data_IF_461067950818
#
_entry.id   IF_461067950818
#
_cell.length_a   1.000
_cell.length_b   1.000
_cell.length_c   1.000
_cell.angle_alpha   90.00
_cell.angle_beta   90.00
_cell.angle_gamma   90.00
#
_symmetry.space_group_name_H-M   'P 1'
#
loop_
_entity.id
_entity.type
_entity.pdbx_description
1 polymer ?
#
# COMPACT_ATOMS: atom_id res chain seq x y z
N UNK A 1 -14.89 -9.46 -28.52
CA UNK A 1 -15.88 -9.94 -27.69
C UNK A 1 -15.82 -9.69 -26.00
N UNK A 2 -15.60 -8.67 -25.47
CA UNK A 2 -14.93 -8.12 -24.70
C UNK A 2 -16.50 -8.59 -23.21
N UNK A 3 -16.29 -9.81 -22.45
CA UNK A 3 -16.85 -9.92 -21.84
C UNK A 3 -16.93 -9.54 -20.68
N UNK A 4 -17.81 -8.57 -20.04
CA UNK A 4 -17.48 -7.95 -18.81
C UNK A 4 -17.38 -8.96 -17.69
N UNK A 5 -16.05 -8.72 -17.45
CA UNK A 5 -15.74 -9.06 -15.83
C UNK A 5 -15.68 -7.42 -14.88
N UNK A 6 -17.10 -7.37 -14.28
CA UNK A 6 -17.29 -6.43 -13.14
C UNK A 6 -17.33 -6.68 -11.80
N UNK A 7 -16.31 -7.38 -11.17
CA UNK A 7 -16.28 -7.91 -10.33
C UNK A 7 -15.19 -8.23 -10.16
N UNK A 8 -14.04 -7.57 -8.86
CA UNK A 8 -13.24 -7.64 -8.58
C UNK A 8 -12.04 -7.32 -9.83
N UNK A 9 -11.73 -6.26 -10.40
CA UNK A 9 -11.52 -6.51 -11.78
C UNK A 9 -10.32 -7.40 -12.40
N UNK A 10 -10.16 -8.37 -12.93
CA UNK A 10 -8.92 -8.83 -13.40
C UNK A 10 -8.93 -8.89 -15.17
N UNK A 11 -7.74 -8.59 -15.40
CA UNK A 11 -7.52 -8.38 -17.06
C UNK A 11 -7.04 -9.71 -17.46
N UNK A 12 -8.06 -10.56 -17.36
CA UNK A 12 -7.29 -12.29 -18.30
C UNK A 12 -7.61 -12.42 -19.86
N UNK A 13 -6.51 -12.47 -20.50
CA UNK A 13 -6.19 -12.88 -21.40
C UNK A 13 -7.09 -14.57 -22.39
N UNK A 14 -6.74 -15.46 -21.34
CA UNK A 14 -7.52 -16.66 -22.03
C UNK A 14 -8.81 -16.07 -21.55
N UNK A 15 -9.81 -17.27 -22.26
CA UNK A 15 -11.11 -17.09 -22.62
C UNK A 15 -11.60 -17.88 -21.40
N UNK A 16 -11.12 -19.09 -22.04
CA UNK A 16 -11.82 -20.54 -21.20
C UNK A 16 -10.89 -19.64 -19.42
N UNK A 17 -9.86 -19.46 -19.32
CA UNK A 17 -9.88 -19.40 -18.12
C UNK A 17 -10.85 -18.21 -17.31
N UNK A 18 -11.16 -17.26 -18.30
CA UNK A 18 -12.41 -16.45 -18.21
C UNK A 18 -13.34 -16.68 -17.64
N UNK A 19 -13.91 -17.79 -18.46
CA UNK A 19 -15.15 -18.37 -18.69
C UNK A 19 -15.06 -19.26 -16.89
N UNK A 20 -13.86 -19.93 -16.75
CA UNK A 20 -14.34 -20.33 -15.40
C UNK A 20 -13.90 -19.67 -13.93
N UNK A 21 -13.60 -18.76 -14.14
CA UNK A 21 -13.44 -17.17 -13.16
C UNK A 21 -15.13 -16.70 -12.92
N UNK A 22 -15.86 -16.53 -14.06
CA UNK A 22 -17.36 -16.05 -14.09
C UNK A 22 -17.76 -17.08 -13.39
N UNK A 23 -17.96 -18.32 -13.48
CA UNK A 23 -18.27 -19.70 -12.81
C UNK A 23 -18.27 -19.69 -11.93
N UNK A 24 -16.97 -19.73 -10.95
CA UNK A 24 -16.96 -19.36 -9.74
C UNK A 24 -17.35 -18.59 -9.14
N UNK A 25 -17.47 -17.56 -9.32
CA UNK A 25 -18.25 -15.97 -8.85
C UNK A 25 -19.78 -16.30 -9.02
N UNK A 26 -20.50 -16.80 -9.90
CA UNK A 26 -21.60 -16.86 -10.04
C UNK A 26 -21.96 -18.11 -9.04
N UNK A 27 -21.44 -19.12 -9.04
CA UNK A 27 -21.33 -20.45 -7.91
C UNK A 27 -21.43 -19.43 -6.46
N UNK A 28 -20.14 -18.90 -6.28
CA UNK A 28 -19.25 -18.25 -5.22
C UNK A 28 -20.72 -17.58 -4.12
N UNK A 29 -21.03 -16.37 -4.94
CA UNK A 29 -21.91 -15.62 -4.27
C UNK A 29 -22.32 -14.58 -5.35
N UNK A 30 -22.90 -15.08 -6.81
CA UNK A 30 -24.18 -15.24 -7.84
C UNK A 30 -23.64 -13.22 -7.72
N UNK A 31 -22.78 -13.73 -8.22
CA UNK A 31 -21.96 -11.89 -8.88
C UNK A 31 -21.31 -11.13 -7.81
N UNK A 32 -21.64 -10.14 -7.71
CA UNK A 32 -20.77 -9.24 -7.04
C UNK A 32 -22.60 -8.13 -6.87
N UNK A 33 -22.27 -7.25 -5.30
CA UNK A 33 -23.30 -5.97 -5.25
C UNK A 33 -23.29 -4.40 -6.50
N UNK A 34 -24.30 -4.53 -6.95
CA UNK A 34 -24.44 -3.27 -8.06
C UNK A 34 -24.37 -2.15 -7.52
N UNK A 35 -24.56 -1.72 -6.24
CA UNK A 35 -23.98 -0.51 -5.40
C UNK A 35 -22.66 -0.08 -5.54
N UNK A 36 -21.87 -1.38 -5.19
CA UNK A 36 -20.22 -1.78 -4.81
C UNK A 36 -19.98 -0.88 -6.30
N UNK A 37 -20.19 -1.69 -7.20
CA UNK A 37 -19.95 -1.46 -8.85
C UNK A 37 -20.42 0.29 -8.82
N UNK A 38 -21.07 0.47 -8.93
CA UNK A 38 -22.02 1.62 -9.32
C UNK A 38 -20.66 3.12 -8.30
N UNK A 39 -20.60 3.21 -7.07
CA UNK A 39 -19.80 3.80 -6.62
C UNK A 39 -18.56 3.76 -6.86
N UNK A 40 -17.94 2.25 -7.22
CA UNK A 40 -16.70 2.08 -7.53
C UNK A 40 -16.52 3.09 -8.95
N UNK A 41 -17.11 2.58 -9.75
CA UNK A 41 -16.95 3.83 -11.01
C UNK A 41 -17.38 4.94 -10.97
N UNK A 42 -17.91 5.70 -10.13
CA UNK A 42 -18.06 6.95 -9.73
C UNK A 42 -16.66 7.57 -9.59
N UNK A 43 -16.02 7.03 -7.82
CA UNK A 43 -14.88 7.17 -7.24
C UNK A 43 -13.65 7.04 -8.96
N UNK A 44 -13.85 5.88 -9.51
CA UNK A 44 -12.63 6.19 -10.27
C UNK A 44 -12.40 7.28 -11.27
N UNK A 45 -14.17 7.50 -11.89
CA UNK A 45 -14.19 8.57 -12.52
C UNK A 45 -13.51 9.77 -12.24
N UNK A 46 -13.73 10.13 -10.76
CA UNK A 46 -13.50 11.60 -10.28
C UNK A 46 -11.28 11.55 -9.87
N UNK A 47 -11.10 9.86 -9.51
CA UNK A 47 -9.66 10.21 -9.91
C UNK A 47 -9.30 10.42 -11.30
N UNK A 48 -9.82 9.34 -12.41
CA UNK A 48 -9.33 10.04 -13.98
C UNK A 48 -9.32 11.60 -14.23
N UNK A 49 -10.55 12.15 -13.80
CA UNK A 49 -10.74 13.43 -14.07
C UNK A 49 -10.22 14.53 -13.16
N UNK A 50 -9.54 13.78 -12.24
CA UNK A 50 -8.46 14.90 -11.38
C UNK A 50 -7.20 14.53 -11.92
N UNK A 51 -6.77 13.74 -12.84
CA UNK A 51 -5.11 13.35 -13.72
C UNK A 51 -5.50 14.84 -14.83
N UNK A 52 -6.31 14.41 -15.56
CA UNK A 52 -6.99 15.22 -16.70
C UNK A 52 -6.74 16.54 -16.40
N UNK A 53 -7.48 17.04 -15.43
CA UNK A 53 -7.87 18.85 -14.89
C UNK A 53 -6.07 19.11 -13.67
N UNK A 54 -5.64 18.14 -13.74
CA UNK A 54 -4.13 19.23 -12.98
C UNK A 54 -3.22 19.12 -14.40
N UNK A 55 -3.41 18.46 -15.31
CA UNK A 55 -2.50 18.92 -16.66
C UNK A 55 -2.94 19.98 -17.34
N UNK A 56 -4.28 21.07 -17.00
CA UNK A 56 -4.96 22.10 -17.07
C UNK A 56 -5.06 22.87 -16.34
N UNK A 57 -5.00 23.05 -15.10
CA UNK A 57 -4.91 24.23 -14.10
C UNK A 57 -3.33 23.66 -13.10
N UNK A 58 -3.07 25.32 -12.92
CA UNK A 58 -1.69 24.75 -11.70
C UNK A 58 -1.74 25.13 -10.07
N UNK A 59 -3.57 25.30 -10.04
CA UNK A 59 -3.99 25.07 -8.48
C UNK A 59 -4.29 23.38 -8.10
N UNK A 60 -4.88 22.94 -8.94
CA UNK A 60 -4.94 21.67 -8.55
C UNK A 60 -4.70 20.32 -8.92
N UNK A 61 -3.99 19.75 -7.49
CA UNK A 61 -3.31 18.73 -6.92
C UNK A 61 -4.13 17.26 -7.41
N UNK A 62 -3.21 16.27 -8.71
CA UNK A 62 -4.03 15.35 -9.18
C UNK A 62 -4.02 14.47 -7.66
N UNK A 63 -4.86 13.45 -7.91
CA UNK A 63 -5.05 12.73 -6.87
C UNK A 63 -3.47 11.26 -6.61
N UNK A 64 -3.22 11.44 -7.86
CA UNK A 64 -1.77 10.60 -7.81
C UNK A 64 -0.49 11.27 -7.15
N UNK A 65 -0.43 12.36 -7.62
CA UNK A 65 0.11 13.71 -6.88
C UNK A 65 0.31 13.61 -5.30
N UNK A 66 -0.85 14.09 -4.88
CA UNK A 66 -1.53 13.83 -3.46
C UNK A 66 -0.80 13.12 -2.70
N UNK A 67 -1.12 11.66 -3.46
CA UNK A 67 -0.92 10.60 -3.15
C UNK A 67 0.42 10.16 -2.93
N UNK A 68 1.45 10.17 -3.61
CA UNK A 68 2.94 10.24 -3.64
C UNK A 68 3.39 11.17 -2.49
N UNK A 69 3.10 12.80 -2.43
CA UNK A 69 3.78 12.90 -1.62
C UNK A 69 3.41 12.73 -0.50
N UNK A 70 1.87 12.23 -0.31
CA UNK A 70 1.46 11.91 1.50
C UNK A 70 2.56 11.00 1.46
N UNK A 71 2.64 9.96 1.12
CA UNK A 71 3.61 8.42 1.19
C UNK A 71 4.95 8.93 0.97
N UNK A 72 5.50 10.13 0.25
CA UNK A 72 7.07 10.19 0.36
C UNK A 72 7.21 11.08 1.87
N UNK A 73 5.80 11.34 2.27
CA UNK A 73 6.69 12.43 3.82
C UNK A 73 6.08 11.17 4.97
N UNK A 74 5.39 10.32 5.00
CA UNK A 74 5.15 9.60 5.58
C UNK A 74 6.89 8.27 5.84
N UNK A 75 6.97 8.07 4.60
CA UNK A 75 8.52 7.18 4.44
C UNK A 75 9.40 7.86 5.18
N UNK A 76 9.32 9.31 5.08
CA UNK A 76 10.14 10.55 5.51
C UNK A 76 10.50 10.16 6.89
N UNK A 77 9.49 10.30 7.53
CA UNK A 77 9.20 10.33 9.06
C UNK A 77 9.62 9.29 9.49
N UNK A 78 8.84 8.14 8.73
CA UNK A 78 9.52 6.51 9.72
C UNK A 78 10.62 5.89 9.40
N UNK A 79 11.66 6.62 8.01
CA UNK A 79 12.67 6.41 8.43
C UNK A 79 13.27 7.17 9.29
N UNK A 80 13.25 8.25 9.92
CA UNK A 80 13.87 9.31 10.84
C UNK A 80 13.83 8.90 11.86
N UNK A 81 12.69 8.22 11.99
CA UNK A 81 12.09 7.71 14.02
C UNK A 81 12.98 6.46 14.00
N UNK A 82 13.10 5.44 13.00
CA UNK A 82 14.14 4.14 13.04
C UNK A 82 15.84 4.52 13.36
N UNK A 83 16.06 5.55 12.26
CA UNK A 83 17.60 5.71 11.53
C UNK A 83 18.42 6.08 13.16
N UNK A 84 17.67 6.41 14.40
CA UNK A 84 18.51 6.45 15.32
C UNK A 84 18.66 5.10 16.18
N UNK A 85 18.48 3.95 16.08
CA UNK A 85 17.94 2.67 16.43
C UNK A 85 18.61 2.14 15.86
N UNK A 86 19.93 1.21 16.27
CA UNK A 86 20.59 -0.05 15.66
C UNK A 86 19.72 -1.36 15.67
N UNK A 87 18.65 -1.27 15.71
CA UNK A 87 17.72 -2.85 16.07
C UNK A 87 16.79 -2.70 15.08
N UNK A 88 16.86 -1.85 14.30
CA UNK A 88 15.99 -1.72 12.97
C UNK A 88 16.75 -1.57 11.60
N UNK A 89 16.13 -2.33 10.62
CA UNK A 89 16.48 -1.82 9.26
C UNK A 89 14.99 -2.30 8.36
N UNK A 90 15.11 -1.17 6.94
CA UNK A 90 14.12 -0.40 6.73
C UNK A 90 14.53 -1.35 4.95
N UNK A 91 13.90 -1.65 4.19
CA UNK A 91 14.71 -1.69 2.53
C UNK A 91 14.76 -0.04 1.68
N UNK A 92 15.79 0.10 1.31
CA UNK A 92 15.86 1.16 0.43
C UNK A 92 15.60 0.34 -1.12
N UNK A 93 14.98 1.22 -1.41
CA UNK A 93 14.36 1.37 -2.92
C UNK A 93 14.93 2.76 -3.32
N UNK A 94 15.66 2.47 -5.24
CA UNK A 94 16.48 3.08 -5.72
C UNK A 94 15.27 3.62 -6.63
N UNK A 95 15.88 4.99 -6.88
CA UNK A 95 14.76 5.55 -7.96
C UNK A 95 14.91 5.15 -9.34
N UNK A 96 13.51 5.69 -9.98
CA UNK A 96 13.39 4.79 -10.87
C UNK A 96 12.73 6.02 -12.04
N UNK A 97 12.66 5.84 -13.57
CA UNK A 97 11.75 6.92 -14.23
C UNK A 97 10.60 6.44 -14.23
N UNK A 98 9.50 7.09 -13.62
CA UNK A 98 7.93 6.68 -13.88
C UNK A 98 7.66 7.39 -15.55
N UNK A 99 7.50 6.51 -15.89
CA UNK A 99 6.91 6.93 -16.94
C UNK A 99 5.04 7.61 -17.38
N UNK A 100 4.57 7.55 -15.98
CA UNK A 100 3.48 8.42 -16.22
C UNK A 100 3.94 9.60 -15.43
N UNK A 101 4.78 10.24 -14.50
CA UNK A 101 5.14 11.46 -14.47
C UNK A 101 6.23 12.28 -15.17
N UNK A 102 6.92 11.76 -15.84
CA UNK A 102 7.69 11.78 -17.03
C UNK A 102 8.95 12.13 -16.21
N UNK A 103 9.37 11.73 -15.26
CA UNK A 103 10.67 11.82 -14.29
C UNK A 103 10.80 11.09 -13.50
N UNK A 104 12.05 10.68 -12.83
CA UNK A 104 12.64 10.16 -11.31
C UNK A 104 12.04 10.09 -10.47
N UNK A 105 11.74 9.17 -9.82
CA UNK A 105 11.10 9.25 -8.90
C UNK A 105 11.14 8.05 -7.73
N UNK A 106 11.32 8.05 -6.69
CA UNK A 106 11.54 7.36 -5.47
C UNK A 106 10.43 6.58 -4.88
N UNK A 107 10.36 4.84 -5.11
CA UNK A 107 8.88 3.93 -4.59
C UNK A 107 8.89 4.58 -3.62
N UNK A 108 7.68 4.51 -3.00
CA UNK A 108 7.04 4.98 -1.61
C UNK A 108 5.62 3.98 -1.70
N UNK A 109 5.98 2.75 -1.49
CA UNK A 109 5.13 1.64 -1.21
C UNK A 109 4.01 1.94 0.02
N UNK A 110 3.09 1.40 -0.03
CA UNK A 110 2.14 1.36 1.06
C UNK A 110 2.37 0.46 2.07
N UNK A 111 3.20 -0.17 2.25
CA UNK A 111 4.09 -1.11 3.41
C UNK A 111 5.16 -0.91 3.67
N UNK A 112 5.80 -1.05 4.83
CA UNK A 112 6.87 -1.06 5.00
C UNK A 112 7.26 -2.60 5.51
N UNK A 113 8.40 -2.54 5.06
CA UNK A 113 9.00 -3.98 5.62
C UNK A 113 10.32 -3.80 6.92
N UNK A 114 9.69 -3.78 7.49
CA UNK A 114 10.68 -3.54 8.89
C UNK A 114 11.41 -4.69 9.45
N UNK A 115 12.45 -5.04 9.03
CA UNK A 115 13.48 -5.85 9.92
C UNK A 115 13.97 -5.72 11.07
N UNK A 116 13.65 -6.51 12.64
CA UNK A 116 13.74 -5.79 13.52
C UNK A 116 15.63 -7.15 13.56
N UNK A 117 16.68 -6.47 13.59
CA UNK A 117 18.60 -6.92 13.68
C UNK A 117 18.78 -7.48 15.25
N UNK A 118 19.82 -7.47 15.60
CA UNK A 118 20.42 -8.44 16.34
C UNK A 118 20.01 -9.87 17.02
N UNK A 119 19.80 -9.66 18.32
CA UNK A 119 18.90 -10.58 18.84
C UNK A 119 17.87 -10.51 18.94
N UNK A 120 17.43 -9.81 18.60
CA UNK A 120 15.45 -10.03 17.78
C UNK A 120 15.28 -11.20 17.39
N UNK A 121 14.77 -12.22 17.51
CA UNK A 121 14.20 -12.96 17.14
C UNK A 121 12.80 -13.03 16.40
N UNK A 122 11.77 -12.30 16.96
CA UNK A 122 10.76 -12.29 16.58
C UNK A 122 9.89 -11.08 16.92
N UNK A 123 10.53 -10.16 15.83
CA UNK A 123 9.73 -8.71 15.82
C UNK A 123 8.30 -8.57 15.78
N UNK A 124 7.88 -8.93 15.54
CA UNK A 124 6.00 -8.90 15.68
C UNK A 124 5.62 -8.92 17.60
N UNK A 125 6.47 -9.93 17.58
CA UNK A 125 6.34 -10.05 19.69
C UNK A 125 7.02 -8.92 20.31
N UNK A 126 8.14 -8.24 19.95
CA UNK A 126 9.06 -7.35 20.25
C UNK A 126 7.76 -6.22 19.58
N UNK A 127 7.31 -5.84 18.67
CA UNK A 127 6.98 -4.44 18.64
C UNK A 127 5.70 -4.49 19.37
N UNK A 128 5.05 -5.65 19.62
CA UNK A 128 3.69 -5.93 20.84
C UNK A 128 3.80 -5.28 22.19
N UNK A 129 5.27 -5.41 22.55
CA UNK A 129 5.63 -5.77 23.72
C UNK A 129 6.00 -3.80 23.96
N UNK A 130 6.00 -2.97 22.85
CA UNK A 130 6.08 -1.70 22.97
C UNK A 130 4.76 -1.06 22.50
N UNK A 131 3.85 -1.80 21.80
CA UNK A 131 2.41 -1.28 21.97
C UNK A 131 2.03 -1.20 20.86
N UNK A 132 3.33 -1.86 19.53
CA UNK A 132 2.97 -1.79 18.29
C UNK A 132 2.36 -3.30 17.77
N UNK A 133 1.12 -3.17 17.23
CA UNK A 133 0.81 -4.15 16.25
C UNK A 133 0.71 -4.38 15.01
N UNK A 134 1.72 -5.62 14.38
CA UNK A 134 1.74 -5.11 12.97
C UNK A 134 1.86 -6.92 12.84
N UNK A 135 1.53 -7.34 11.68
CA UNK A 135 1.58 -8.90 11.19
C UNK A 135 2.98 -8.98 10.90
N UNK A 136 3.52 -9.77 11.77
CA UNK A 136 4.92 -11.03 12.03
C UNK A 136 5.26 -11.39 10.24
N UNK A 137 6.45 -11.21 9.83
CA UNK A 137 6.75 -12.22 8.49
C UNK A 137 6.42 -14.05 8.42
N UNK A 138 6.02 -14.15 10.01
CA UNK A 138 5.72 -15.93 9.94
C UNK A 138 4.38 -15.79 9.00
N UNK A 139 3.61 -14.94 8.74
CA UNK A 139 2.27 -14.91 8.31
C UNK A 139 2.07 -14.92 6.93
N UNK A 140 3.18 -13.99 6.49
CA UNK A 140 3.86 -14.03 4.85
C UNK A 140 4.95 -15.16 4.23
N UNK A 141 5.74 -16.32 4.78
CA UNK A 141 5.94 -17.38 4.53
C UNK A 141 7.01 -16.26 4.92
N UNK A 142 8.05 -15.69 5.29
CA UNK A 142 8.81 -15.18 5.60
C UNK A 142 10.30 -15.43 7.27
N UNK A 143 10.99 -14.97 7.24
CA UNK A 143 11.49 -15.00 8.81
C UNK A 143 10.84 -14.18 10.04
N UNK A 144 10.98 -14.59 11.05
CA UNK A 144 10.32 -14.11 12.11
C UNK A 144 10.89 -12.47 12.40
N UNK A 145 12.16 -12.33 12.09
CA UNK A 145 12.96 -11.42 11.77
C UNK A 145 12.20 -9.80 11.46
N UNK A 146 11.13 -10.12 10.52
CA UNK A 146 10.11 -9.30 9.46
C UNK A 146 9.03 -9.22 10.60
N UNK A 147 8.75 -7.94 9.92
CA UNK A 147 7.12 -7.57 10.29
C UNK A 147 6.45 -6.39 8.87
N UNK A 148 4.76 -6.54 8.97
CA UNK A 148 5.14 -5.20 7.89
C UNK A 148 4.03 -4.10 8.25
N UNK A 149 4.22 -2.77 8.28
CA UNK A 149 3.96 -1.93 8.48
C UNK A 149 3.15 -1.03 7.59
N UNK A 150 1.78 -0.73 7.65
CA UNK A 150 0.99 0.10 6.96
C UNK A 150 0.92 1.63 6.83
N UNK A 151 1.49 1.92 5.67
CA UNK A 151 1.98 3.54 5.62
C UNK A 151 0.73 4.23 5.40
N UNK A 152 -0.84 3.20 5.05
CA UNK A 152 -2.47 3.89 4.61
C UNK A 152 -2.77 4.16 5.84
N UNK A 153 -2.49 3.48 7.03
CA UNK A 153 -3.45 4.09 7.56
C UNK A 153 -3.80 5.55 8.33
N UNK A 154 -5.02 5.99 8.76
CA UNK A 154 -5.16 7.81 9.47
C UNK A 154 -3.83 8.30 10.14
N UNK A 155 -3.88 9.43 9.55
CA UNK A 155 -2.41 9.93 10.37
C UNK A 155 -2.62 9.95 11.69
N UNK A 156 -3.15 10.05 12.65
CA UNK A 156 -3.23 10.29 13.89
C UNK A 156 -2.97 8.56 14.23
N UNK A 157 -2.97 7.51 13.71
CA UNK A 157 -2.70 6.17 13.71
C UNK A 157 -0.93 6.48 13.63
N UNK A 158 -0.71 6.25 12.11
CA UNK A 158 0.22 6.71 11.74
C UNK A 158 1.42 7.58 12.39
N UNK A 159 0.90 8.82 12.89
CA UNK A 159 2.09 9.78 13.95
C UNK A 159 2.36 8.96 15.55
N UNK A 160 1.17 8.08 15.84
CA UNK A 160 1.46 6.99 16.95
C UNK A 160 2.76 6.21 16.83
N UNK A 161 2.15 5.33 15.58
CA UNK A 161 3.56 4.45 15.28
C UNK A 161 4.40 5.19 15.54
N UNK A 162 4.33 6.35 14.50
CA UNK A 162 5.89 6.88 14.58
C UNK A 162 6.58 7.16 15.98
N UNK A 163 5.52 7.70 16.51
CA UNK A 163 6.56 8.18 17.80
C UNK A 163 6.56 7.39 18.76
N UNK A 164 6.21 6.01 19.23
CA UNK A 164 6.61 4.70 19.53
C UNK A 164 7.84 4.00 18.97
N UNK A 165 7.74 4.19 17.89
CA UNK A 165 9.30 3.67 16.84
C UNK A 165 10.34 4.57 17.20
N UNK A 166 10.12 6.01 17.48
CA UNK A 166 11.25 6.67 17.81
C UNK A 166 11.54 6.73 19.69
N UNK A 167 10.82 5.87 20.69
CA UNK A 167 11.29 5.79 21.55
C UNK A 167 11.52 4.43 22.00
N UNK A 168 11.57 3.51 20.67
CA UNK A 168 12.41 2.35 20.88
C UNK A 168 13.93 2.28 20.69
N UNK A 169 14.52 2.48 21.37
CA UNK A 169 16.12 2.98 21.50
C UNK A 169 17.11 2.05 22.54
#
# INVERSE_FOLDING_TARGET
>A
MELHINDYISKVKDQEVARRMIKFIELSTIGVSKDAQVRAAKILRLVSDSSERAASSEQDESFFEFSHHLLAKRWKLLREAVEHSEIFSLPVFPPAFCTFRKQVSEPQPGFAWLKCEGDIEDCESFLLGNGILTPGGKLFGVSPKYTRISMLERDGAFHLLVERMSRIG
#
